data_IF_420765134887
#
_entry.id   IF_420765134887
#
_cell.length_a   1.000
_cell.length_b   1.000
_cell.length_c   1.000
_cell.angle_alpha   90.00
_cell.angle_beta   90.00
_cell.angle_gamma   90.00
#
_symmetry.space_group_name_H-M   'P 1'
#
loop_
_entity.id
_entity.type
_entity.pdbx_description
1 polymer ?
#
# COMPACT_ATOMS: atom_id res chain seq x y z
N UNK A 1 -14.47 3.56 -13.34
CA UNK A 1 -14.11 3.20 -14.76
C UNK A 1 -15.40 2.02 -14.26
N UNK A 2 -16.31 2.55 -15.46
CA UNK A 2 -17.80 1.57 -14.93
C UNK A 2 -17.87 0.06 -15.69
N UNK A 3 -17.03 0.32 -17.00
CA UNK A 3 -16.72 -1.01 -17.46
C UNK A 3 -15.88 -2.26 -16.68
N UNK A 4 -14.82 -1.93 -16.34
CA UNK A 4 -13.93 -1.99 -15.07
C UNK A 4 -15.12 -2.97 -13.68
N UNK A 5 -16.05 -1.89 -13.07
CA UNK A 5 -16.66 -2.61 -12.35
C UNK A 5 -17.64 -3.47 -12.50
N UNK A 6 -18.38 -3.62 -14.65
CA UNK A 6 -19.26 -4.69 -14.66
C UNK A 6 -18.22 -5.96 -15.13
N UNK A 7 -17.20 -5.96 -15.46
CA UNK A 7 -16.66 -7.19 -15.51
C UNK A 7 -16.01 -7.66 -14.23
N UNK A 8 -16.02 -7.16 -13.05
CA UNK A 8 -15.42 -7.48 -11.32
C UNK A 8 -16.96 -7.96 -10.69
N UNK A 9 -17.74 -7.43 -11.31
CA UNK A 9 -19.55 -8.16 -10.74
C UNK A 9 -19.65 -9.44 -10.74
N UNK A 10 -19.19 -9.58 -11.68
CA UNK A 10 -18.97 -11.29 -12.05
C UNK A 10 -18.61 -12.28 -11.80
N UNK A 11 -17.41 -11.83 -10.54
CA UNK A 11 -16.01 -12.20 -9.68
C UNK A 11 -16.76 -12.91 -8.51
N UNK A 12 -16.94 -14.30 -8.51
CA UNK A 12 -17.60 -15.07 -7.20
C UNK A 12 -16.71 -15.72 -6.50
N UNK A 13 -16.90 -15.59 -5.88
CA UNK A 13 -15.83 -16.10 -4.57
C UNK A 13 -16.13 -17.68 -4.79
N UNK A 14 -15.25 -18.32 -4.07
CA UNK A 14 -15.67 -20.02 -3.67
C UNK A 14 -16.28 -19.89 -2.22
N UNK A 15 -15.99 -21.00 -1.65
CA UNK A 15 -16.24 -21.79 -0.20
C UNK A 15 -15.10 -20.99 0.67
N UNK A 16 -14.10 -20.61 -0.16
CA UNK A 16 -12.92 -20.35 0.65
C UNK A 16 -12.50 -18.90 0.25
N UNK A 17 -12.91 -18.23 -0.91
CA UNK A 17 -12.57 -16.96 -0.91
C UNK A 17 -14.08 -16.03 -1.22
N UNK A 18 -13.85 -14.84 -0.62
CA UNK A 18 -14.81 -13.89 -0.35
C UNK A 18 -14.25 -12.75 -1.51
N UNK A 19 -14.62 -12.41 -2.56
CA UNK A 19 -14.30 -11.38 -3.18
C UNK A 19 -15.76 -10.18 -2.43
N UNK A 20 -14.78 -9.08 -2.58
CA UNK A 20 -15.85 -7.33 -2.53
C UNK A 20 -15.51 -6.64 -3.50
N UNK A 21 -16.53 -6.73 -4.26
CA UNK A 21 -16.03 -5.24 -5.57
C UNK A 21 -16.39 -3.94 -4.50
N UNK A 22 -15.88 -2.70 -3.85
CA UNK A 22 -16.13 -1.60 -3.45
C UNK A 22 -15.96 -0.51 -4.57
N UNK A 23 -16.99 0.17 -4.53
CA UNK A 23 -16.89 1.79 -4.67
C UNK A 23 -16.01 2.33 -4.30
N UNK A 24 -16.69 4.19 -4.23
CA UNK A 24 -15.71 5.10 -3.95
C UNK A 24 -16.24 4.83 -2.25
N UNK A 25 -15.25 4.99 -1.55
CA UNK A 25 -15.22 4.37 0.16
C UNK A 25 -14.65 5.91 1.04
N UNK A 26 -15.04 6.05 1.99
CA UNK A 26 -14.74 6.80 3.05
C UNK A 26 -13.57 6.40 4.18
N UNK A 27 -13.34 4.85 4.13
CA UNK A 27 -12.22 4.30 5.32
C UNK A 27 -11.74 3.40 5.03
N UNK A 28 -10.87 3.92 3.73
CA UNK A 28 -10.02 3.34 3.09
C UNK A 28 -8.99 2.94 4.21
N UNK A 29 -8.52 4.61 5.14
CA UNK A 29 -7.30 3.84 6.29
C UNK A 29 -7.73 2.55 7.08
N UNK A 30 -8.98 2.21 7.44
CA UNK A 30 -9.50 1.05 8.27
C UNK A 30 -9.33 -0.04 7.53
N UNK A 31 -9.85 -0.13 5.52
CA UNK A 31 -9.36 -1.23 5.58
C UNK A 31 -7.78 -1.57 5.13
N UNK A 32 -7.07 -0.79 4.91
CA UNK A 32 -5.64 -0.43 4.85
C UNK A 32 -5.18 -1.49 6.18
N UNK A 33 -5.44 -0.92 7.55
CA UNK A 33 -5.20 -0.92 8.72
C UNK A 33 -5.68 -2.59 8.89
N UNK A 34 -6.41 -3.09 8.19
CA UNK A 34 -6.70 -4.27 8.33
C UNK A 34 -6.56 -5.53 7.74
N UNK A 35 -5.61 -5.18 6.19
CA UNK A 35 -5.02 -5.41 5.17
C UNK A 35 -3.74 -6.24 5.77
N UNK A 36 -3.42 -7.70 5.00
CA UNK A 36 -2.65 -8.49 5.78
C UNK A 36 -1.27 -8.20 4.04
N UNK A 37 -1.94 -7.83 3.65
CA UNK A 37 -1.27 -7.16 1.79
C UNK A 37 -1.72 -6.18 1.29
N UNK A 38 -1.31 -5.08 0.74
CA UNK A 38 -2.03 -4.36 -0.03
C UNK A 38 -1.29 -4.08 -1.55
N UNK A 39 -2.08 -4.27 -2.45
CA UNK A 39 -1.05 -4.12 -3.68
C UNK A 39 -1.98 -2.95 -4.80
N UNK A 40 -1.21 -2.12 -4.99
CA UNK A 40 -1.61 -0.76 -5.44
C UNK A 40 -0.26 0.03 -6.20
N UNK A 41 -0.59 1.07 -7.15
CA UNK A 41 0.74 1.74 -8.09
C UNK A 41 1.65 2.45 -7.02
N UNK A 42 2.83 2.72 -7.15
CA UNK A 42 3.81 3.28 -6.08
C UNK A 42 3.41 4.79 -6.35
N UNK A 43 2.55 5.35 -6.14
CA UNK A 43 1.84 6.91 -6.12
C UNK A 43 1.96 7.12 -4.69
N UNK A 44 3.01 8.29 -4.45
CA UNK A 44 3.20 8.94 -3.12
C UNK A 44 2.85 9.08 -1.75
N UNK A 45 1.36 9.75 -2.24
CA UNK A 45 0.46 9.90 -0.99
C UNK A 45 0.12 8.49 -0.17
N UNK A 46 -0.47 7.36 -1.76
CA UNK A 46 -0.85 5.64 -1.14
C UNK A 46 -0.03 5.32 -0.42
N UNK A 47 1.61 5.01 -1.04
CA UNK A 47 2.52 4.42 -0.34
C UNK A 47 2.49 4.73 0.96
N UNK A 48 2.50 6.37 1.11
CA UNK A 48 3.02 6.99 2.50
C UNK A 48 1.98 6.43 3.50
N UNK A 49 0.55 6.83 3.07
CA UNK A 49 -0.62 6.49 3.85
C UNK A 49 -0.25 4.45 4.50
N UNK A 50 -0.35 3.57 3.24
CA UNK A 50 0.02 2.26 3.77
C UNK A 50 0.41 2.48 4.68
N UNK A 51 2.08 2.65 4.15
CA UNK A 51 3.20 2.34 5.48
C UNK A 51 3.07 2.98 7.05
N UNK A 52 2.38 4.08 7.01
CA UNK A 52 1.70 4.77 8.07
C UNK A 52 0.57 3.94 8.89
N UNK A 53 0.36 3.37 8.24
CA UNK A 53 -1.17 2.21 8.42
C UNK A 53 0.03 0.39 9.25
N UNK A 54 0.98 1.06 9.01
CA UNK A 54 1.85 -0.42 8.67
C UNK A 54 2.12 -1.92 7.82
N UNK A 55 0.87 -2.08 6.95
CA UNK A 55 0.92 -2.52 6.14
C UNK A 55 1.98 -3.02 5.07
N UNK A 56 2.06 -4.20 4.52
CA UNK A 56 2.99 -4.77 3.21
C UNK A 56 2.09 -4.33 2.03
N UNK A 57 3.57 -4.30 1.25
CA UNK A 57 2.93 -3.38 0.02
C UNK A 57 3.25 -4.30 -1.55
N UNK A 58 2.38 -4.65 -1.96
CA UNK A 58 2.69 -5.01 -3.26
C UNK A 58 2.63 -3.94 -4.38
N UNK A 59 3.70 -3.15 -4.80
CA UNK A 59 3.70 -2.23 -5.58
C UNK A 59 3.67 -3.06 -7.16
N UNK A 60 2.93 -2.37 -7.97
CA UNK A 60 2.37 -2.52 -9.45
C UNK A 60 2.56 -1.38 -10.64
N UNK A 61 3.44 -2.12 -11.71
CA UNK A 61 3.17 -0.81 -13.12
C UNK A 61 3.36 0.61 -12.58
N UNK A 62 4.85 1.07 -11.28
CA UNK A 62 5.23 2.45 -11.50
C UNK A 62 5.38 3.44 -12.56
N UNK A 63 4.49 4.22 -12.64
CA UNK A 63 4.62 5.07 -13.79
C UNK A 63 5.86 5.78 -14.11
N UNK A 64 6.77 5.72 -15.09
CA UNK A 64 8.33 6.02 -15.33
C UNK A 64 8.54 7.20 -14.84
N UNK A 65 9.59 7.10 -14.31
CA UNK A 65 10.37 8.55 -13.90
C UNK A 65 9.60 9.53 -12.61
N UNK A 66 8.59 9.02 -12.14
CA UNK A 66 7.29 9.50 -11.24
C UNK A 66 7.27 8.72 -10.07
N UNK A 67 6.91 7.53 -10.45
CA UNK A 67 6.85 6.56 -9.49
C UNK A 67 7.64 5.61 -8.93
N UNK A 68 8.54 5.33 -10.16
CA UNK A 68 9.84 4.60 -9.98
C UNK A 68 10.14 4.94 -8.46
N UNK A 69 11.21 5.95 -8.10
CA UNK A 69 11.23 6.15 -6.86
C UNK A 69 10.50 5.76 -5.50
N UNK A 70 9.44 5.72 -5.87
CA UNK A 70 8.02 5.36 -4.69
C UNK A 70 8.55 4.07 -4.21
N UNK A 71 8.63 3.06 -5.98
CA UNK A 71 8.57 1.64 -5.56
C UNK A 71 10.12 1.01 -5.40
N UNK A 72 10.94 1.79 -5.68
CA UNK A 72 12.13 1.38 -4.66
C UNK A 72 12.48 1.77 -3.67
N UNK A 73 11.71 2.84 -2.99
CA UNK A 73 11.87 2.93 -1.34
C UNK A 73 11.02 1.47 -0.95
N UNK A 74 10.17 1.50 -1.40
CA UNK A 74 9.33 0.40 -0.69
C UNK A 74 10.09 -1.03 -0.71
N UNK A 75 10.86 -0.89 -2.00
CA UNK A 75 11.77 -2.32 -1.88
C UNK A 75 13.08 -2.27 -0.90
N UNK A 76 13.86 -1.00 -0.91
CA UNK A 76 14.58 -0.83 -0.47
C UNK A 76 14.39 -0.65 1.67
N UNK A 77 13.20 -0.39 1.26
CA UNK A 77 12.98 -0.31 3.27
C UNK A 77 12.66 -1.59 3.42
N UNK A 78 12.37 -2.79 2.72
CA UNK A 78 11.85 -4.13 3.08
C UNK A 78 10.57 -4.11 3.43
N UNK A 79 9.92 -2.83 2.91
CA UNK A 79 8.30 -2.58 3.10
C UNK A 79 7.13 -3.39 2.27
N UNK A 80 7.74 -3.31 1.32
CA UNK A 80 7.07 -4.26 0.06
C UNK A 80 7.94 -5.01 -0.75
N UNK A 81 7.26 -5.33 -2.21
CA UNK A 81 7.81 -6.08 -3.27
C UNK A 81 7.39 -5.34 -4.78
N UNK A 82 8.28 -5.01 -5.40
CA UNK A 82 7.44 -4.65 -7.05
C UNK A 82 7.39 -6.05 -7.95
N UNK A 83 5.82 -5.98 -8.47
CA UNK A 83 5.34 -6.64 -9.87
C UNK A 83 6.06 -5.67 -10.76
N UNK A 84 7.01 -6.16 -11.77
CA UNK A 84 7.42 -4.80 -12.87
C UNK A 84 6.94 -5.53 -13.94
N UNK A 85 6.03 -6.84 -13.47
CA UNK A 85 5.45 -7.00 -14.79
C UNK A 85 3.61 -7.67 -14.51
N UNK A 86 2.63 -7.30 -14.54
CA UNK A 86 1.46 -6.98 -14.22
C UNK A 86 1.11 -9.17 -13.87
N UNK A 87 1.58 -9.33 -14.83
CA UNK A 87 0.73 -10.98 -15.09
C UNK A 87 1.98 -11.75 -14.28
N UNK A 88 3.22 -11.10 -13.61
CA UNK A 88 3.69 -11.42 -12.03
C UNK A 88 3.08 -11.52 -10.76
N UNK A 89 1.66 -10.45 -10.82
CA UNK A 89 1.17 -9.96 -9.59
C UNK A 89 0.73 -11.38 -9.15
N UNK A 90 -0.47 -12.39 -9.04
CA UNK A 90 -0.68 -13.24 -8.80
C UNK A 90 0.54 -13.94 -8.02
N UNK A 91 1.36 -14.59 -8.69
CA UNK A 91 2.79 -15.65 -8.49
C UNK A 91 3.19 -14.78 -7.25
N UNK A 92 3.23 -13.81 -7.14
CA UNK A 92 3.43 -12.85 -5.94
C UNK A 92 2.85 -12.35 -4.83
N UNK A 93 1.50 -12.45 -5.01
CA UNK A 93 0.48 -12.44 -3.81
C UNK A 93 0.77 -14.17 -3.15
N UNK A 94 0.51 -15.17 -4.11
CA UNK A 94 0.79 -16.51 -3.60
C UNK A 94 1.96 -16.87 -2.74
N UNK A 95 2.81 -16.22 -3.02
CA UNK A 95 4.01 -16.43 -2.51
C UNK A 95 4.62 -15.60 -1.40
N UNK A 96 3.72 -14.46 -1.62
CA UNK A 96 3.51 -13.97 -0.16
C UNK A 96 2.95 -14.27 1.33
N UNK A 97 1.54 -14.47 0.67
CA UNK A 97 0.85 -15.15 1.43
C UNK A 97 1.13 -16.68 2.00
N UNK A 98 1.55 -17.32 1.44
CA UNK A 98 2.37 -18.62 1.85
C UNK A 98 3.49 -18.34 3.05
N UNK A 99 3.91 -16.82 2.88
CA UNK A 99 4.93 -16.66 3.78
C UNK A 99 4.51 -15.44 4.83
N UNK A 100 3.74 -16.14 5.86
CA UNK A 100 3.56 -15.25 7.00
C UNK A 100 4.53 -14.81 7.78
N UNK A 101 5.92 -15.15 8.04
CA UNK A 101 6.86 -14.39 8.63
C UNK A 101 7.09 -13.15 7.97
N UNK A 102 7.65 -14.02 6.24
CA UNK A 102 8.06 -12.65 5.58
C UNK A 102 6.77 -11.25 5.60
N UNK A 103 5.84 -11.36 5.34
CA UNK A 103 4.81 -10.28 5.33
C UNK A 103 4.65 -9.86 7.25
N UNK A 104 4.58 -10.57 8.04
CA UNK A 104 5.76 -10.11 9.55
C UNK A 104 6.37 -9.24 9.51
N UNK A 105 7.49 -9.68 8.85
CA UNK A 105 8.67 -8.99 8.44
C UNK A 105 8.65 -7.31 7.82
N UNK A 106 7.61 -7.54 6.83
CA UNK A 106 7.30 -6.08 5.88
C UNK A 106 6.73 -5.43 6.66
N UNK A 107 5.49 -6.11 7.41
CA UNK A 107 4.70 -5.13 8.40
C UNK A 107 5.67 -4.49 9.60
N UNK A 108 6.89 -5.04 9.85
CA UNK A 108 7.53 -4.37 11.32
C UNK A 108 8.25 -3.32 10.28
N UNK A 109 8.75 -3.42 9.31
CA UNK A 109 9.47 -2.58 8.50
C UNK A 109 8.65 -0.89 8.05
N UNK A 110 7.56 -1.26 7.63
CA UNK A 110 6.16 -0.45 7.38
C UNK A 110 6.04 0.13 8.69
N UNK A 111 5.86 -0.39 9.79
CA UNK A 111 5.54 0.38 11.65
C UNK A 111 7.23 0.89 11.49
N UNK A 112 7.84 0.59 11.10
CA UNK A 112 9.81 1.63 11.86
C UNK A 112 9.85 2.51 10.49
N UNK A 113 9.58 2.70 9.14
CA UNK A 113 9.84 3.71 8.29
C UNK A 113 8.44 4.63 7.83
N UNK A 114 7.41 4.08 8.35
CA UNK A 114 6.11 5.16 8.28
C UNK A 114 6.37 6.31 9.08
N UNK A 115 5.04 7.39 8.90
CA UNK A 115 5.17 8.42 9.47
C UNK A 115 3.76 8.98 9.40
N UNK A 116 3.78 8.24 10.39
CA UNK A 116 1.69 8.49 11.15
C UNK A 116 1.24 9.97 11.64
N UNK A 117 2.45 10.75 11.87
CA UNK A 117 2.30 11.77 12.58
C UNK A 117 3.14 13.10 11.75
N UNK A 118 3.55 12.81 10.19
CA UNK A 118 3.91 13.42 9.41
C UNK A 118 2.85 14.78 9.42
N UNK A 119 2.09 15.08 9.34
CA UNK A 119 1.48 16.29 9.50
C UNK A 119 1.34 17.46 10.95
N UNK A 120 1.69 16.50 11.57
CA UNK A 120 1.69 17.06 12.94
C UNK A 120 3.29 17.60 13.40
N UNK A 121 4.16 16.89 12.79
CA UNK A 121 5.71 16.83 12.77
C UNK A 121 5.94 18.67 12.21
N UNK A 122 5.51 18.43 10.70
CA UNK A 122 5.34 19.55 9.99
C UNK A 122 4.94 20.54 10.61
N UNK A 123 3.34 20.41 10.90
CA UNK A 123 2.89 21.80 11.54
C UNK A 123 3.44 22.76 12.56
N UNK A 124 4.54 21.22 13.67
CA UNK A 124 5.17 21.68 15.11
C UNK A 124 6.54 22.43 13.96
N UNK A 125 7.35 22.27 12.96
CA UNK A 125 7.94 23.08 12.39
C UNK A 125 8.05 24.07 12.12
N UNK A 126 6.73 24.35 11.47
CA UNK A 126 6.45 25.96 10.62
C UNK A 126 5.80 26.69 12.66
N UNK A 127 5.11 26.13 12.71
CA UNK A 127 5.01 26.63 14.45
C UNK A 127 5.86 27.60 15.19
N UNK A 128 7.08 26.63 15.41
CA UNK A 128 8.62 26.95 15.63
C UNK A 128 9.09 27.67 14.88
N UNK A 129 9.04 28.25 13.58
CA UNK A 129 9.43 28.90 13.07
C UNK A 129 9.04 30.36 12.98
N UNK A 130 7.75 30.47 13.02
CA UNK A 130 7.32 31.78 12.80
C UNK A 130 7.41 32.09 14.57
N UNK A 131 7.41 31.73 15.56
CA UNK A 131 8.19 31.91 17.08
C UNK A 131 9.34 32.35 17.23
N UNK A 132 9.96 32.46 16.37
CA UNK A 132 11.98 32.57 16.23
C UNK A 132 11.55 34.20 15.46
N UNK A 133 10.60 34.32 14.77
CA UNK A 133 10.85 35.43 13.80
C UNK A 133 10.16 36.65 14.63
#
# INVERSE_FOLDING_TARGET
NYTLAQSLADLRGSERLVVRVLGFIDYLDDLVAASDLVITKSGGLITSEVMARGAPLLVTEPIRGQEEFNADYVVTAGVGVQARLTDSAPYMVESLVSDPPRLQRMRENAQRFGRPRAAQDIAGIVLNAIKKS
#
